data_IF_893218805245
#
_entry.id   IF_893218805245
#
_cell.length_a   1.000
_cell.length_b   1.000
_cell.length_c   1.000
_cell.angle_alpha   90.00
_cell.angle_beta   90.00
_cell.angle_gamma   90.00
#
_symmetry.space_group_name_H-M   'P 1'
#
loop_
_entity.id
_entity.type
_entity.pdbx_description
1 polymer ?
#
# COMPACT_ATOMS: atom_id res chain seq x y z
N UNK A 1 26.20 -28.81 9.72
CA UNK A 1 26.73 -27.70 9.29
C UNK A 1 25.93 -27.35 7.75
N UNK A 2 25.82 -28.10 6.77
CA UNK A 2 25.26 -28.46 5.55
C UNK A 2 23.70 -28.16 5.67
N UNK A 3 22.95 -29.00 6.76
CA UNK A 3 21.28 -28.71 6.88
C UNK A 3 20.78 -27.53 7.04
N UNK A 4 21.88 -26.82 8.18
CA UNK A 4 21.00 -25.29 8.49
C UNK A 4 21.34 -24.25 7.10
N UNK A 5 21.95 -24.64 6.28
CA UNK A 5 22.59 -23.61 5.23
C UNK A 5 21.82 -23.95 4.21
N UNK A 6 20.97 -25.05 3.98
CA UNK A 6 19.94 -25.44 2.62
C UNK A 6 18.88 -25.49 3.57
N UNK A 7 18.54 -24.95 4.85
CA UNK A 7 17.17 -24.06 5.13
C UNK A 7 17.32 -22.80 4.75
N UNK A 8 18.53 -22.03 5.40
CA UNK A 8 18.37 -20.71 4.98
C UNK A 8 18.15 -20.49 3.55
N UNK A 9 18.87 -21.45 2.82
CA UNK A 9 18.52 -20.84 1.51
C UNK A 9 17.71 -21.42 0.88
N UNK A 10 16.77 -22.65 1.46
CA UNK A 10 15.42 -22.75 0.99
C UNK A 10 14.46 -21.98 1.48
N UNK A 11 14.67 -21.10 2.58
CA UNK A 11 13.71 -19.75 3.17
C UNK A 11 13.50 -19.17 2.52
N UNK A 12 14.62 -18.16 1.49
CA UNK A 12 15.40 -17.44 1.23
C UNK A 12 14.70 -17.53 -0.37
N UNK A 13 14.60 -18.35 -0.94
CA UNK A 13 13.71 -19.09 -2.44
C UNK A 13 11.96 -18.88 -1.88
N UNK A 14 11.79 -19.19 -0.90
CA UNK A 14 10.18 -19.15 -1.00
C UNK A 14 9.79 -17.56 -1.10
N UNK A 15 10.43 -16.39 -0.69
CA UNK A 15 10.20 -15.08 -0.54
C UNK A 15 10.13 -14.78 -1.84
N UNK A 16 11.32 -15.14 -2.25
CA UNK A 16 11.85 -14.38 -3.46
C UNK A 16 11.07 -14.10 -4.58
N UNK A 17 9.91 -14.67 -4.79
CA UNK A 17 8.63 -14.74 -5.44
C UNK A 17 7.81 -13.31 -5.47
N UNK A 18 8.16 -12.86 -4.25
CA UNK A 18 7.07 -11.84 -3.56
C UNK A 18 7.87 -10.68 -4.06
N UNK A 19 7.02 -9.38 -3.98
CA UNK A 19 7.76 -7.96 -4.04
C UNK A 19 6.72 -6.91 -3.46
N UNK A 20 7.12 -5.48 -3.20
CA UNK A 20 6.36 -5.47 -2.54
C UNK A 20 6.05 -4.29 -3.32
N UNK A 21 4.38 -3.79 -3.12
CA UNK A 21 3.24 -3.60 -4.05
C UNK A 21 2.97 -4.16 -5.09
N UNK A 22 3.47 -5.63 -5.09
CA UNK A 22 2.70 -6.56 -5.93
C UNK A 22 1.79 -6.40 -5.46
N UNK A 23 0.78 -7.20 -6.45
CA UNK A 23 -1.19 -7.70 -6.21
C UNK A 23 -1.03 -8.80 -6.29
N UNK A 24 -2.04 -9.88 -5.56
CA UNK A 24 -2.12 -11.00 -6.07
C UNK A 24 -3.95 -11.31 -5.53
N UNK A 25 -4.58 -12.17 -6.40
CA UNK A 25 -5.66 -12.74 -6.18
C UNK A 25 -5.61 -14.19 -5.20
N UNK A 26 -6.57 -14.54 -4.24
CA UNK A 26 -6.41 -15.36 -2.97
C UNK A 26 -7.75 -16.27 -3.31
N UNK A 27 -7.84 -17.39 -3.04
CA UNK A 27 -8.90 -18.16 -2.98
C UNK A 27 -9.31 -17.99 -1.77
N UNK A 28 -10.07 -18.01 -1.59
CA UNK A 28 -11.43 -17.69 -0.48
C UNK A 28 -11.36 -18.09 0.94
N UNK A 29 -10.57 -19.46 0.90
CA UNK A 29 -10.06 -20.71 2.23
C UNK A 29 -8.96 -19.72 2.87
N UNK A 30 -7.79 -19.48 1.88
CA UNK A 30 -6.40 -18.53 2.61
C UNK A 30 -6.34 -17.35 3.31
N UNK A 31 -7.82 -16.64 3.29
CA UNK A 31 -7.60 -15.37 4.59
C UNK A 31 -8.60 -15.06 5.46
N UNK A 32 -8.71 -14.47 6.46
CA UNK A 32 -10.05 -14.12 6.96
C UNK A 32 -10.84 -13.67 6.11
N UNK A 33 -12.49 -14.57 6.71
CA UNK A 33 -13.65 -14.23 5.79
C UNK A 33 -14.34 -12.84 5.43
N UNK A 34 -13.67 -11.91 6.35
CA UNK A 34 -13.71 -10.33 6.25
C UNK A 34 -12.87 -10.12 5.43
N UNK A 35 -11.87 -10.74 4.69
CA UNK A 35 -11.29 -9.97 3.56
C UNK A 35 -11.45 -10.15 2.21
N UNK A 36 -11.56 -9.02 1.05
CA UNK A 36 -11.59 -9.01 -0.39
C UNK A 36 -10.98 -10.27 -0.74
N UNK A 37 -10.80 -10.61 -2.06
CA UNK A 37 -10.09 -11.71 -2.45
C UNK A 37 -9.16 -11.50 -3.09
N UNK A 38 -8.50 -9.79 -2.85
CA UNK A 38 -7.52 -9.26 -3.63
C UNK A 38 -6.74 -8.74 -2.42
N UNK A 39 -5.68 -9.15 -2.31
CA UNK A 39 -4.25 -8.44 -1.62
C UNK A 39 -3.03 -8.13 -2.15
N UNK A 40 -2.91 -6.89 -1.42
CA UNK A 40 -1.53 -6.12 -1.99
C UNK A 40 -0.33 -6.60 -0.76
N UNK A 41 0.64 -6.76 -1.38
CA UNK A 41 2.14 -7.14 -0.53
C UNK A 41 2.19 -5.34 -0.11
N UNK A 42 2.56 -5.12 1.11
CA UNK A 42 2.59 -3.80 1.60
C UNK A 42 4.00 -3.85 2.54
N UNK A 43 4.48 -5.03 2.74
CA UNK A 43 5.83 -5.28 4.01
C UNK A 43 6.37 -6.93 3.69
N UNK A 44 7.41 -7.44 3.25
CA UNK A 44 7.95 -8.52 3.61
C UNK A 44 9.30 -8.67 4.67
N UNK A 45 9.03 -9.59 5.86
CA UNK A 45 9.49 -9.96 7.01
C UNK A 45 10.47 -10.89 6.89
N UNK A 46 11.49 -11.29 7.57
CA UNK A 46 11.96 -12.43 7.42
C UNK A 46 11.64 -14.22 7.80
N UNK A 47 9.85 -13.40 8.56
CA UNK A 47 9.22 -15.08 8.57
C UNK A 47 7.95 -14.54 7.64
N UNK A 48 7.79 -13.29 7.37
CA UNK A 48 5.94 -13.32 6.87
C UNK A 48 5.93 -12.60 5.73
N UNK A 49 5.12 -12.81 4.72
CA UNK A 49 4.59 -11.55 3.36
C UNK A 49 3.37 -10.85 4.19
N UNK A 50 3.91 -9.76 4.32
CA UNK A 50 2.23 -9.35 4.99
C UNK A 50 1.71 -8.50 4.06
N UNK A 51 0.39 -8.69 3.95
CA UNK A 51 -0.79 -8.08 3.07
C UNK A 51 -1.45 -7.13 3.49
N UNK A 52 -1.60 -5.85 2.66
CA UNK A 52 -3.05 -5.32 2.67
C UNK A 52 -4.02 -6.14 2.12
N UNK A 53 -5.33 -5.58 2.79
CA UNK A 53 -6.87 -6.46 2.00
C UNK A 53 -7.62 -5.21 2.13
N UNK A 54 -8.74 -5.45 1.66
CA UNK A 54 -9.99 -4.33 1.55
C UNK A 54 -10.91 -5.36 2.81
N UNK A 55 -11.43 -4.93 3.72
CA UNK A 55 -12.34 -5.11 4.54
C UNK A 55 -13.37 -5.47 3.98
N UNK A 56 -14.18 -6.78 3.85
CA UNK A 56 -15.73 -6.32 2.82
C UNK A 56 -16.80 -5.97 3.72
N UNK A 57 -16.67 -5.37 4.85
CA UNK A 57 -18.07 -4.99 5.44
C UNK A 57 -17.21 -3.61 5.92
N UNK A 58 -16.36 -3.39 6.39
CA UNK A 58 -15.99 -1.84 7.22
C UNK A 58 -15.20 -1.06 6.30
N UNK A 59 -15.14 -1.88 4.88
CA UNK A 59 -14.03 -1.33 3.48
C UNK A 59 -12.62 -0.62 4.01
N UNK A 60 -12.65 -0.60 5.32
CA UNK A 60 -10.74 -0.11 5.81
C UNK A 60 -10.34 -1.37 5.44
N UNK A 61 -8.54 -0.64 5.43
CA UNK A 61 -7.56 -1.78 5.53
C UNK A 61 -7.48 -2.36 6.65
N UNK A 62 -7.63 -3.70 6.35
CA UNK A 62 -6.90 -4.85 7.05
C UNK A 62 -5.66 -5.25 6.54
N UNK A 63 -4.71 -5.94 7.45
CA UNK A 63 -3.08 -6.42 7.62
C UNK A 63 -3.11 -7.49 8.42
N UNK A 64 -2.65 -8.34 6.81
CA UNK A 64 -2.58 -9.89 7.19
C UNK A 64 -1.56 -10.45 7.10
N UNK A 65 -0.62 -11.22 8.15
CA UNK A 65 0.56 -11.57 8.11
C UNK A 65 0.46 -12.91 7.30
N UNK A 66 1.33 -13.86 6.59
CA UNK A 66 1.10 -14.86 5.60
C UNK A 66 2.34 -15.37 5.43
N UNK A 67 2.74 -16.48 6.08
CA UNK A 67 4.08 -17.16 5.80
C UNK A 67 3.78 -17.56 4.61
N UNK A 68 5.16 -17.61 4.15
CA UNK A 68 4.81 -18.01 2.05
C UNK A 68 4.63 -19.17 1.91
N UNK A 69 4.64 -20.36 2.33
CA UNK A 69 4.26 -21.67 2.33
C UNK A 69 2.60 -21.66 2.84
N UNK A 70 1.94 -21.03 2.93
CA UNK A 70 0.53 -20.80 3.42
C UNK A 70 0.03 -19.96 2.40
N UNK A 71 0.14 -19.00 1.69
CA UNK A 71 0.14 -18.20 0.31
C UNK A 71 -0.51 -18.76 -0.78
N UNK A 72 -1.95 -19.69 -0.93
CA UNK A 72 -2.19 -19.91 -1.85
C UNK A 72 -3.13 -18.64 -2.84
N UNK A 73 -2.37 -17.97 -3.85
CA UNK A 73 -2.51 -16.17 -4.48
C UNK A 73 -1.84 -17.00 -5.72
N UNK A 74 -2.77 -16.24 -6.44
CA UNK A 74 -1.92 -15.81 -8.00
C UNK A 74 -1.28 -14.49 -8.49
N UNK A 75 -0.53 -14.12 -8.35
CA UNK A 75 -0.10 -12.32 -8.88
C UNK A 75 -0.98 -12.13 -10.07
N UNK A 76 -1.46 -10.74 -9.70
CA UNK A 76 -2.51 -10.28 -11.00
C UNK A 76 -1.60 -9.12 -11.21
N UNK A 77 -1.83 -8.34 -12.26
CA UNK A 77 -1.67 -7.12 -12.61
C UNK A 77 -2.90 -5.89 -12.11
N UNK A 78 -2.06 -4.99 -11.76
CA UNK A 78 -2.65 -4.10 -10.66
C UNK A 78 -3.61 -3.49 -11.30
N UNK A 79 -4.78 -3.15 -10.93
CA UNK A 79 -5.91 -2.72 -11.37
C UNK A 79 -5.77 -0.86 -11.48
N UNK A 80 -5.16 -0.74 -10.46
CA UNK A 80 -4.94 0.86 -10.35
C UNK A 80 -3.59 1.32 -10.29
N UNK A 81 -2.73 0.74 -11.10
CA UNK A 81 -1.69 0.77 -11.65
C UNK A 81 -0.86 2.36 -11.70
N UNK A 82 -2.29 3.03 -12.84
CA UNK A 82 -1.44 4.60 -13.08
C UNK A 82 -1.83 5.52 -11.86
N UNK A 83 -3.10 5.23 -11.39
CA UNK A 83 -3.17 5.89 -10.34
C UNK A 83 -2.21 5.42 -8.84
N UNK A 84 -1.50 4.49 -8.70
CA UNK A 84 -0.37 4.31 -8.36
C UNK A 84 1.03 4.79 -8.36
N UNK A 85 1.10 5.30 -9.70
CA UNK A 85 2.27 6.01 -9.91
C UNK A 85 1.72 7.14 -9.68
N UNK A 86 0.46 8.11 -9.68
CA UNK A 86 0.33 9.29 -9.15
C UNK A 86 0.83 9.02 -7.73
N UNK A 87 0.12 8.40 -6.75
CA UNK A 87 0.06 8.03 -5.44
C UNK A 87 2.10 8.39 -5.48
N UNK A 88 2.95 7.69 -5.65
CA UNK A 88 4.46 7.77 -5.67
C UNK A 88 4.74 8.68 -6.25
N UNK A 89 4.66 9.68 -6.99
CA UNK A 89 4.27 11.32 -7.09
C UNK A 89 4.33 11.73 -6.41
N UNK A 90 3.11 11.91 -5.75
CA UNK A 90 2.83 12.90 -4.83
C UNK A 90 3.02 12.80 -3.33
N UNK A 91 4.02 11.29 -3.10
CA UNK A 91 4.67 11.10 -1.83
C UNK A 91 5.96 12.16 -2.08
N UNK A 92 6.75 12.18 -3.12
CA UNK A 92 7.86 12.76 -3.56
C UNK A 92 7.44 14.04 -3.15
N UNK A 93 6.51 14.71 -3.99
CA UNK A 93 6.55 16.13 -3.90
C UNK A 93 5.59 16.60 -2.40
N UNK A 94 5.73 15.63 -1.95
CA UNK A 94 4.76 16.24 -0.51
C UNK A 94 5.93 15.61 0.63
N UNK A 95 6.88 15.01 0.32
CA UNK A 95 8.06 14.69 1.61
C UNK A 95 8.06 15.06 2.46
N UNK A 96 7.92 16.46 2.96
CA UNK A 96 7.96 17.44 3.91
C UNK A 96 6.77 17.40 4.62
N UNK A 97 5.78 16.91 4.30
CA UNK A 97 4.27 17.21 4.47
C UNK A 97 3.63 15.79 5.31
N UNK A 98 4.41 15.61 6.60
CA UNK A 98 3.35 14.19 7.52
C UNK A 98 1.92 14.03 7.00
N UNK A 99 0.98 14.89 7.72
CA UNK A 99 0.16 14.37 6.92
C UNK A 99 -0.29 13.82 5.49
N UNK A 100 0.18 14.65 4.52
CA UNK A 100 0.31 14.22 3.37
C UNK A 100 0.90 12.79 2.91
N UNK A 101 1.78 12.54 3.67
CA UNK A 101 2.99 11.25 4.20
C UNK A 101 2.16 9.84 4.47
N UNK A 102 1.08 10.50 5.76
CA UNK A 102 0.51 8.95 5.89
C UNK A 102 -0.89 8.70 5.16
N UNK A 103 -1.86 9.96 4.86
CA UNK A 103 -2.99 9.74 3.84
C UNK A 103 -2.70 8.47 2.65
N UNK A 104 -1.60 9.38 1.63
CA UNK A 104 -0.89 8.32 0.46
C UNK A 104 -0.78 7.28 0.45
N UNK A 105 0.75 6.81 2.11
CA UNK A 105 0.71 6.01 2.19
C UNK A 105 -0.21 4.62 2.13
N UNK A 106 -1.49 5.20 3.02
CA UNK A 106 -2.53 4.67 3.37
C UNK A 106 -3.22 3.70 2.24
N UNK A 107 -2.98 4.93 1.30
CA UNK A 107 -3.97 4.38 0.11
C UNK A 107 -2.93 3.18 -1.06
N UNK A 108 -1.86 3.37 -0.95
CA UNK A 108 -1.07 2.62 -1.38
C UNK A 108 -1.04 0.90 -0.99
N UNK A 109 -1.15 0.82 0.33
CA UNK A 109 -1.84 0.21 0.99
C UNK A 109 -2.88 -1.03 0.93
N UNK A 110 -3.88 -0.51 0.23
CA UNK A 110 -5.37 -1.04 -0.05
C UNK A 110 -4.81 -1.83 -1.64
N UNK A 111 -5.46 -2.63 -2.33
CA UNK A 111 -5.11 -3.54 -3.17
C UNK A 111 -5.85 -2.50 -4.35
N UNK A 112 -7.38 -2.57 -3.95
CA UNK A 112 -8.07 -1.92 -5.04
C UNK A 112 -8.07 -0.39 -4.30
N UNK A 113 -8.82 0.41 -5.15
CA UNK A 113 -9.18 1.81 -4.94
C UNK A 113 -10.34 2.26 -5.13
N UNK A 114 -11.50 2.51 -4.71
CA UNK A 114 -12.56 3.39 -4.86
C UNK A 114 -12.75 4.72 -5.30
N UNK A 115 -13.63 5.25 -5.80
CA UNK A 115 -14.27 6.71 -6.48
C UNK A 115 -13.67 7.41 -5.42
N UNK A 116 -14.12 7.50 -4.36
CA UNK A 116 -13.84 8.11 -3.13
C UNK A 116 -12.36 8.18 -2.27
N UNK A 117 -11.56 6.93 -2.88
CA UNK A 117 -10.20 7.00 -2.75
C UNK A 117 -9.66 8.25 -3.15
N UNK A 118 -10.27 7.88 -5.28
CA UNK A 118 -9.31 8.52 -6.40
C UNK A 118 -9.68 10.19 -5.73
N UNK A 119 -10.73 10.35 -5.80
CA UNK A 119 -11.54 11.50 -4.94
C UNK A 119 -10.78 12.19 -4.03
N UNK A 120 -10.23 11.80 -3.21
CA UNK A 120 -9.58 12.25 -2.33
C UNK A 120 -7.98 12.40 -2.74
N UNK A 121 -7.76 11.94 -3.81
CA UNK A 121 -6.56 12.05 -4.16
C UNK A 121 -6.29 13.26 -5.16
N UNK A 122 -7.04 13.35 -5.91
CA UNK A 122 -7.92 14.28 -6.80
C UNK A 122 -7.90 16.00 -5.91
N UNK A 123 -8.51 15.79 -5.24
CA UNK A 123 -8.51 16.75 -4.07
C UNK A 123 -6.72 17.56 -3.04
N UNK A 124 -6.51 16.39 -2.90
CA UNK A 124 -5.00 16.39 -2.52
C UNK A 124 -3.94 16.95 -3.22
N UNK A 125 -3.78 16.72 -4.55
CA UNK A 125 -3.46 17.01 -5.52
C UNK A 125 -4.03 18.90 -5.87
N UNK A 126 -4.72 19.29 -6.14
CA UNK A 126 -5.73 20.48 -6.06
C UNK A 126 -5.26 21.17 -5.29
N UNK A 127 -5.85 20.73 -4.27
CA UNK A 127 -5.70 21.85 -3.22
C UNK A 127 -4.20 22.54 -2.31
N UNK A 128 -3.46 21.58 -2.88
CA UNK A 128 -2.06 21.87 -1.72
C UNK A 128 -1.32 22.81 -3.05
N UNK A 129 -1.88 22.73 -4.51
CA UNK A 129 -1.24 23.42 -5.83
C UNK A 129 -1.93 24.99 -5.40
N UNK A 130 -3.28 24.68 -5.17
CA UNK A 130 -3.77 26.16 -5.11
C UNK A 130 -3.84 27.06 -3.74
N UNK A 131 -3.62 26.15 -2.59
CA UNK A 131 -3.56 27.17 -1.66
C UNK A 131 -2.17 27.51 -0.76
N UNK A 132 -0.89 26.78 -0.74
CA UNK A 132 0.10 27.19 -0.44
C UNK A 132 0.31 28.52 -1.11
N UNK A 133 0.02 29.27 -2.05
CA UNK A 133 0.56 30.53 -2.34
C UNK A 133 0.11 31.26 -1.45
N UNK A 134 -1.68 31.20 -1.18
CA UNK A 134 -2.16 32.23 0.07
C UNK A 134 -1.99 31.42 1.27
N UNK A 135 -1.59 30.65 1.69
CA UNK A 135 -1.07 30.44 3.01
C UNK A 135 0.54 31.14 3.46
N UNK A 136 1.07 31.46 1.94
CA UNK A 136 2.57 32.24 1.94
C UNK A 136 2.02 33.34 1.96
N UNK A 137 1.33 34.03 1.40
CA UNK A 137 0.60 35.49 1.28
C UNK A 137 0.20 35.95 2.73
N UNK A 138 -0.69 35.24 3.64
CA UNK A 138 -1.17 35.47 4.45
C UNK A 138 -0.71 35.14 5.27
N UNK A 139 0.83 34.14 6.02
CA UNK A 139 1.35 34.42 6.74
C UNK A 139 2.48 35.68 7.09
N UNK A 140 2.99 35.78 5.65
CA UNK A 140 3.92 37.07 5.49
C UNK A 140 2.99 38.77 5.57
N UNK A 141 1.77 38.95 5.73
CA UNK A 141 0.87 40.17 5.72
C UNK A 141 0.60 40.26 7.17
N UNK A 142 1.10 39.90 8.39
CA UNK A 142 1.20 39.80 9.83
C UNK A 142 2.13 40.45 10.47
N UNK A 143 3.15 40.66 9.74
CA UNK A 143 4.13 41.31 10.33
C UNK A 143 4.55 42.72 10.14
N UNK A 144 3.83 43.88 9.61
CA UNK A 144 3.75 45.03 9.65
C UNK A 144 3.12 45.47 10.92
#
# INVERSE_FOLDING_TARGET
MGKVIDLVNSKRKLFDKYKLWDVYSFSAFAIPSDCGSIGRVIDITDDYVVFGFRNTTSRRLKVVNLHPKDIHAKKIVDPDTQVRKRVFSLLENYSSVQCAQIGLESLLKLPDLTCEDVAFLNATEFFYKEYLPQVERSRFTVLE
#
